data_IF_416926558288
#
_entry.id   IF_416926558288
#
_cell.length_a   1.000
_cell.length_b   1.000
_cell.length_c   1.000
_cell.angle_alpha   90.00
_cell.angle_beta   90.00
_cell.angle_gamma   90.00
#
_symmetry.space_group_name_H-M   'P 1'
#
loop_
_entity.id
_entity.type
_entity.pdbx_description
1 polymer ?
#
# COMPACT_ATOMS: atom_id res chain seq x y z
N UNK A 1 -15.78 23.44 4.79
CA UNK A 1 -15.50 22.47 3.59
C UNK A 1 -13.85 22.09 4.01
N UNK A 2 -13.42 21.76 5.09
CA UNK A 2 -11.95 21.41 4.82
C UNK A 2 -11.15 20.92 3.60
N UNK A 3 -10.31 21.95 2.92
CA UNK A 3 -9.39 21.47 2.11
C UNK A 3 -8.90 19.61 2.07
N UNK A 4 -9.24 19.29 1.51
CA UNK A 4 -8.56 17.71 1.20
C UNK A 4 -6.77 17.83 1.20
N UNK A 5 -6.45 17.72 2.35
CA UNK A 5 -4.90 17.66 2.24
C UNK A 5 -4.47 16.81 1.56
N UNK A 6 -3.33 17.40 0.30
CA UNK A 6 -2.67 16.85 -0.44
C UNK A 6 -1.73 16.15 -0.02
N UNK A 7 -2.06 14.73 -0.44
CA UNK A 7 -0.82 14.44 0.65
C UNK A 7 0.24 14.32 -0.13
N UNK A 8 1.45 13.71 0.23
CA UNK A 8 2.60 14.17 0.28
C UNK A 8 3.07 13.16 -1.59
N UNK A 9 3.86 13.99 -2.33
CA UNK A 9 3.87 13.35 -3.84
C UNK A 9 4.92 12.29 -3.91
N UNK A 10 4.69 11.76 -5.01
CA UNK A 10 6.18 10.91 -5.30
C UNK A 10 7.32 11.48 -5.21
N UNK A 11 7.47 12.35 -6.07
CA UNK A 11 8.55 13.17 -6.01
C UNK A 11 9.16 14.01 -4.70
N UNK A 12 8.47 14.14 -3.87
CA UNK A 12 9.05 14.89 -2.56
C UNK A 12 9.27 13.86 -1.78
N UNK A 13 8.93 12.29 -1.73
CA UNK A 13 9.41 11.19 -1.28
C UNK A 13 10.68 10.47 -1.61
N UNK A 14 10.76 10.61 -2.74
CA UNK A 14 12.17 10.43 -3.20
C UNK A 14 13.06 11.41 -3.27
N UNK A 15 12.87 12.61 -3.58
CA UNK A 15 13.60 13.82 -2.91
C UNK A 15 14.48 12.71 -1.90
N UNK A 16 13.40 13.16 -0.58
CA UNK A 16 13.48 12.72 0.54
C UNK A 16 14.42 11.43 0.93
N UNK A 17 14.05 10.27 0.14
CA UNK A 17 14.85 8.87 0.57
C UNK A 17 15.91 9.09 -0.06
N UNK A 18 16.26 9.43 -1.29
CA UNK A 18 17.44 9.51 -1.95
C UNK A 18 18.66 10.60 -1.32
N UNK A 19 18.14 11.54 -0.51
CA UNK A 19 18.76 12.15 0.25
C UNK A 19 19.45 11.00 1.52
N UNK A 20 18.14 10.37 2.41
CA UNK A 20 18.90 9.37 3.30
C UNK A 20 19.89 8.31 3.03
N UNK A 21 19.67 8.22 1.44
CA UNK A 21 20.54 7.22 0.69
C UNK A 21 21.70 8.06 0.54
N UNK A 22 21.83 8.94 0.47
CA UNK A 22 23.54 9.78 0.53
C UNK A 22 24.27 10.07 1.93
N UNK A 23 23.28 10.09 3.03
CA UNK A 23 23.84 10.17 4.18
C UNK A 23 24.15 9.13 4.75
N UNK A 24 23.51 7.86 3.98
CA UNK A 24 23.88 6.20 4.70
C UNK A 24 22.72 6.15 5.98
N UNK A 25 21.81 7.15 5.70
CA UNK A 25 20.42 6.95 6.87
C UNK A 25 19.33 5.32 6.36
N UNK A 26 19.34 4.99 7.82
CA UNK A 26 18.23 3.75 7.04
C UNK A 26 16.74 4.55 6.75
N UNK A 27 16.21 4.04 5.84
CA UNK A 27 14.50 4.17 5.91
C UNK A 27 13.65 3.30 6.40
N UNK A 28 13.22 4.07 6.65
CA UNK A 28 12.13 2.76 8.07
C UNK A 28 10.93 3.08 7.69
N UNK A 29 10.06 1.66 7.18
CA UNK A 29 8.67 1.70 6.71
C UNK A 29 8.05 0.76 8.12
N UNK A 30 7.02 1.61 8.04
CA UNK A 30 6.09 0.82 9.46
C UNK A 30 4.52 0.23 8.40
N UNK A 31 4.27 -0.66 9.13
CA UNK A 31 2.98 -0.99 8.70
C UNK A 31 1.75 -0.74 9.85
N UNK A 32 1.22 0.04 9.56
CA UNK A 32 -0.70 0.02 10.83
C UNK A 32 -1.68 -0.37 10.24
N UNK A 33 -2.42 -0.65 11.38
CA UNK A 33 -3.69 -1.33 11.11
C UNK A 33 -4.77 -0.37 11.73
N UNK A 34 -4.13 0.84 12.24
CA UNK A 34 -5.47 1.77 12.53
C UNK A 34 -5.16 3.20 12.82
N UNK A 35 -5.91 3.93 12.68
CA UNK A 35 -5.27 5.66 12.98
C UNK A 35 -4.52 5.76 13.95
N UNK A 36 -4.86 5.08 15.17
CA UNK A 36 -3.65 5.26 16.48
C UNK A 36 -2.52 4.58 16.36
N UNK A 37 -2.12 3.69 15.29
CA UNK A 37 -0.91 2.90 15.25
C UNK A 37 0.09 4.16 14.30
N UNK A 38 -1.25 4.63 12.90
CA UNK A 38 -0.25 5.24 11.98
C UNK A 38 0.12 6.58 12.90
N UNK A 39 -0.69 7.37 13.99
CA UNK A 39 -0.69 8.25 14.25
C UNK A 39 1.00 8.04 15.46
N UNK A 40 1.33 7.25 15.97
CA UNK A 40 1.97 6.59 16.45
C UNK A 40 3.33 6.63 15.78
N UNK A 41 3.26 5.72 14.75
CA UNK A 41 4.47 5.79 13.86
C UNK A 41 4.84 6.85 13.72
N UNK A 42 4.40 7.96 13.08
CA UNK A 42 4.41 9.01 12.63
C UNK A 42 5.46 9.73 14.00
N UNK A 43 4.65 10.08 14.39
CA UNK A 43 5.52 10.54 16.49
C UNK A 43 6.32 9.83 16.63
N UNK A 44 6.93 8.52 16.02
CA UNK A 44 8.18 8.01 16.21
C UNK A 44 9.31 7.93 15.19
N UNK A 45 8.64 8.96 14.15
CA UNK A 45 9.94 9.24 13.41
C UNK A 45 9.97 8.53 11.99
N UNK A 46 9.08 7.83 11.68
CA UNK A 46 9.11 6.94 10.24
C UNK A 46 8.91 7.42 9.22
N UNK A 47 9.99 6.82 8.01
CA UNK A 47 9.94 7.42 7.07
C UNK A 47 8.79 7.23 5.82
N UNK A 48 7.90 6.08 6.11
CA UNK A 48 6.85 5.85 5.34
C UNK A 48 5.96 4.59 6.27
N UNK A 49 4.64 4.86 5.61
CA UNK A 49 3.53 3.70 6.41
C UNK A 49 3.31 3.10 5.59
N UNK A 50 2.94 2.17 5.65
CA UNK A 50 2.34 1.13 4.43
C UNK A 50 0.91 0.48 5.32
N UNK A 51 -0.27 1.14 4.52
CA UNK A 51 -1.07 -0.20 4.94
C UNK A 51 -2.05 -1.00 4.32
N UNK A 52 -3.07 -1.64 4.46
CA UNK A 52 -2.68 -2.96 3.49
C UNK A 52 -4.06 -3.69 4.66
N UNK A 53 -5.16 -4.84 4.17
CA UNK A 53 -6.02 -5.70 5.05
C UNK A 53 -5.70 -6.81 6.03
N UNK A 54 -3.98 -6.92 5.71
CA UNK A 54 -3.31 -7.22 6.76
C UNK A 54 -3.18 -6.85 7.90
N UNK A 55 -2.87 -5.43 7.96
CA UNK A 55 -3.01 -4.33 8.94
C UNK A 55 -4.27 -4.80 9.94
N UNK A 56 -5.29 -4.64 9.24
CA UNK A 56 -6.37 -4.60 9.94
C UNK A 56 -6.89 -6.22 10.45
N UNK A 57 -6.56 -6.95 9.89
CA UNK A 57 -6.29 -8.04 10.60
C UNK A 57 -5.28 -8.82 11.89
N UNK A 58 -4.55 -7.37 11.58
CA UNK A 58 -3.18 -7.83 13.15
C UNK A 58 -4.12 -7.58 13.83
N UNK A 59 -5.05 -6.47 14.02
CA UNK A 59 -5.08 -5.48 14.84
C UNK A 59 -6.75 -6.18 15.56
N UNK A 60 -7.33 -7.31 14.86
CA UNK A 60 -7.99 -8.01 15.10
C UNK A 60 -7.65 -9.24 15.67
N UNK A 61 -6.39 -9.51 15.99
CA UNK A 61 -5.06 -10.52 16.63
C UNK A 61 -4.93 -11.82 15.89
N UNK A 62 -5.20 -11.17 14.85
CA UNK A 62 -4.64 -12.50 13.28
C UNK A 62 -3.55 -12.26 12.83
N UNK A 63 -2.76 -13.19 12.41
CA UNK A 63 -1.44 -13.13 12.09
C UNK A 63 -1.41 -12.87 10.21
N UNK A 64 0.07 -11.81 9.82
CA UNK A 64 -0.17 -11.39 8.47
C UNK A 64 -0.59 -11.89 7.43
N UNK A 65 -0.28 -13.13 7.52
CA UNK A 65 -0.92 -14.21 6.02
C UNK A 65 -2.45 -13.96 6.08
N UNK A 66 -3.36 -13.53 6.90
CA UNK A 66 -4.57 -13.33 6.92
C UNK A 66 -5.37 -12.80 5.66
N UNK A 67 -4.14 -11.62 5.28
CA UNK A 67 -4.17 -10.94 4.25
C UNK A 67 -4.35 -11.45 2.81
N UNK A 68 -3.52 -12.73 2.64
CA UNK A 68 -3.84 -13.31 1.83
C UNK A 68 -4.47 -14.47 1.71
N UNK A 69 -5.90 -14.77 2.40
CA UNK A 69 -6.95 -15.42 2.72
C UNK A 69 -8.51 -14.66 2.07
N UNK A 70 -9.22 -16.04 1.97
CA UNK A 70 -10.29 -15.07 1.19
C UNK A 70 -11.78 -14.51 2.69
N UNK A 71 -10.90 -13.22 3.21
CA UNK A 71 -11.35 -12.97 4.61
C UNK A 71 -12.06 -11.79 4.02
N UNK A 72 -12.44 -11.00 2.89
CA UNK A 72 -12.95 -9.95 2.70
C UNK A 72 -11.85 -9.45 1.26
N UNK A 73 -12.38 -8.41 0.91
CA UNK A 73 -12.07 -7.40 -0.54
C UNK A 73 -10.78 -6.78 0.45
N UNK A 74 -9.66 -7.01 -0.56
CA UNK A 74 -8.59 -6.24 0.29
C UNK A 74 -8.50 -4.96 -0.01
N UNK A 75 -8.45 -4.91 -1.62
CA UNK A 75 -8.50 -3.51 -1.83
C UNK A 75 -10.13 -2.40 -1.39
N UNK A 76 -10.79 -2.86 -0.94
CA UNK A 76 -12.08 -2.28 -0.49
C UNK A 76 -11.61 -1.82 1.01
N UNK A 77 -10.97 -2.72 1.76
CA UNK A 77 -10.39 -2.72 2.97
C UNK A 77 -9.43 -1.40 3.53
N UNK A 78 -8.55 -1.63 2.49
CA UNK A 78 -7.47 -0.49 2.36
C UNK A 78 -7.75 0.69 2.32
N UNK A 79 -8.96 1.03 1.00
CA UNK A 79 -10.06 2.56 0.72
C UNK A 79 -11.00 2.53 2.03
N UNK A 80 -11.44 2.01 2.63
CA UNK A 80 -11.80 2.16 4.53
C UNK A 80 -11.21 2.30 5.10
N UNK A 81 -9.53 1.81 5.37
CA UNK A 81 -8.59 2.26 6.21
C UNK A 81 -8.24 3.84 5.97
N UNK A 82 -8.17 4.02 4.88
CA UNK A 82 -7.84 5.34 4.15
C UNK A 82 -8.17 6.95 5.16
N UNK A 83 -9.69 7.05 5.53
CA UNK A 83 -10.41 7.47 5.97
C UNK A 83 -10.38 7.88 7.39
N UNK A 84 -9.49 6.69 8.14
CA UNK A 84 -9.13 6.45 9.37
C UNK A 84 -7.55 7.00 9.36
N UNK A 85 -6.73 6.61 8.76
CA UNK A 85 -5.11 6.51 8.61
C UNK A 85 -5.19 7.98 8.18
N UNK A 86 -5.09 8.23 7.01
CA UNK A 86 -4.79 9.68 6.36
C UNK A 86 -5.36 11.01 7.06
N UNK A 87 -6.36 10.94 8.22
CA UNK A 87 -6.92 11.54 8.78
C UNK A 87 -5.96 12.09 9.74
N UNK A 88 -5.09 11.35 10.49
CA UNK A 88 -4.44 11.26 11.56
C UNK A 88 -2.83 11.60 11.23
N UNK A 89 -2.50 11.17 10.14
CA UNK A 89 -0.95 11.10 9.75
C UNK A 89 -0.64 12.78 8.49
N UNK A 90 0.09 13.28 9.79
CA UNK A 90 0.40 14.69 9.16
C UNK A 90 1.40 14.44 7.87
N UNK A 91 2.51 14.21 8.05
CA UNK A 91 4.05 14.73 6.75
C UNK A 91 4.52 13.58 6.58
N UNK A 92 3.93 12.09 7.24
CA UNK A 92 4.76 11.00 6.85
C UNK A 92 4.29 10.40 5.15
N UNK A 93 4.83 10.01 4.49
CA UNK A 93 4.00 9.51 3.20
C UNK A 93 3.22 8.22 3.30
N UNK A 94 2.07 7.99 3.21
CA UNK A 94 1.21 6.68 2.89
C UNK A 94 1.20 5.79 2.16
N UNK A 95 1.28 4.47 2.20
CA UNK A 95 1.46 3.91 0.79
C UNK A 95 -0.12 2.63 1.19
N UNK A 96 -0.46 2.37 0.14
CA UNK A 96 -1.88 1.43 0.19
C UNK A 96 -1.08 0.19 -0.30
N UNK A 97 -1.52 -0.98 0.67
CA UNK A 97 -1.57 -2.10 -0.10
C UNK A 97 -2.61 -2.22 -1.31
N UNK A 98 -2.31 -2.72 -2.05
CA UNK A 98 -3.02 -2.88 -3.13
C UNK A 98 -2.38 -4.52 -3.69
N UNK A 99 -4.06 -5.09 -4.19
CA UNK A 99 -4.20 -6.87 -4.56
C UNK A 99 -4.22 -6.57 -6.04
N UNK A 100 -3.10 -6.67 -6.49
CA UNK A 100 -3.22 -6.73 -7.86
C UNK A 100 -3.71 -7.02 -8.69
N UNK A 101 -4.14 -8.52 -7.96
CA UNK A 101 -4.85 -9.46 -9.28
C UNK A 101 -6.47 -9.69 -9.12
N UNK A 102 -6.51 -8.08 -8.51
CA UNK A 102 -7.88 -8.60 -8.32
C UNK A 102 -8.73 -8.48 -9.61
N UNK A 103 -9.62 -9.45 -10.19
CA UNK A 103 -10.54 -9.28 -11.19
C UNK A 103 -11.58 -8.47 -11.59
N UNK A 104 -11.85 -7.96 -10.60
CA UNK A 104 -13.43 -7.07 -10.06
C UNK A 104 -12.93 -5.52 -10.37
N UNK A 105 -11.97 -4.89 -10.22
CA UNK A 105 -11.61 -3.60 -10.26
C UNK A 105 -10.78 -3.79 -11.58
N UNK A 106 -10.64 -2.39 -12.49
CA UNK A 106 -10.03 -1.67 -13.63
C UNK A 106 -8.79 -1.45 -12.78
N UNK A 107 -7.63 -1.58 -12.85
CA UNK A 107 -6.51 -1.08 -11.94
C UNK A 107 -6.46 0.28 -12.06
N UNK A 108 -6.31 0.38 -13.47
CA UNK A 108 -5.83 1.97 -13.67
C UNK A 108 -7.08 2.86 -13.25
N UNK A 109 -8.12 2.77 -13.16
CA UNK A 109 -8.77 3.68 -12.78
C UNK A 109 -8.96 3.77 -11.14
N UNK A 110 -8.63 2.11 -10.15
CA UNK A 110 -8.30 2.59 -9.18
C UNK A 110 -7.69 2.57 -8.57
N UNK A 111 -6.21 2.80 -8.97
CA UNK A 111 -4.89 3.80 -8.67
C UNK A 111 -5.66 5.26 -8.99
N UNK A 112 -6.23 5.73 -9.74
CA UNK A 112 -6.39 6.88 -9.62
C UNK A 112 -7.13 7.44 -8.69
N UNK A 113 -8.37 6.91 -7.92
CA UNK A 113 -8.91 6.40 -6.38
C UNK A 113 -8.12 6.46 -5.42
N UNK A 114 -7.07 5.60 -5.45
CA UNK A 114 -6.45 5.54 -4.43
C UNK A 114 -4.96 6.86 -4.56
N UNK A 115 -4.91 7.62 -5.81
CA UNK A 115 -3.92 8.81 -5.62
C UNK A 115 -4.65 9.69 -5.58
N UNK A 116 -6.06 10.23 -5.79
CA UNK A 116 -7.25 10.96 -5.33
C UNK A 116 -7.39 11.31 -3.75
N UNK A 117 -7.38 10.62 -3.18
CA UNK A 117 -8.13 10.31 -1.62
C UNK A 117 -7.01 10.40 -0.76
N UNK A 118 -5.39 10.48 -1.47
CA UNK A 118 -4.25 10.96 -0.98
C UNK A 118 -3.33 9.83 -0.33
N UNK A 119 -3.25 9.08 -1.00
CA UNK A 119 -1.99 8.00 -0.92
C UNK A 119 -0.89 8.55 -1.42
N UNK A 120 0.58 8.42 -0.99
CA UNK A 120 1.86 8.98 -2.07
C UNK A 120 2.06 7.58 -2.78
N UNK A 121 1.21 6.06 -2.24
CA UNK A 121 2.22 5.51 -3.42
C UNK A 121 1.18 4.10 -3.05
N UNK A 122 1.97 3.35 -3.52
CA UNK A 122 1.28 1.80 -3.65
C UNK A 122 2.26 0.59 -2.89
N UNK A 123 1.81 -0.84 -2.45
CA UNK A 123 2.61 -1.39 -2.92
C UNK A 123 1.52 -2.71 -3.03
N UNK A 124 2.57 -3.62 -3.66
CA UNK A 124 1.53 -5.13 -4.68
C UNK A 124 1.40 -5.90 -3.14
N UNK A 125 0.76 -5.41 -2.36
CA UNK A 125 0.32 -6.76 -1.30
C UNK A 125 -1.41 -6.69 -0.72
N UNK A 126 -2.28 -7.62 -0.77
CA UNK A 126 -1.67 -9.23 -1.14
C UNK A 126 -1.34 -9.68 -2.20
N UNK A 127 -0.15 -10.64 -2.17
CA UNK A 127 0.90 -10.88 -3.39
C UNK A 127 0.54 -12.30 -3.84
N UNK A 128 0.84 -12.95 -4.74
CA UNK A 128 0.67 -14.11 -5.31
C UNK A 128 2.51 -14.30 -5.25
N UNK A 129 3.09 -13.42 -4.97
CA UNK A 129 4.36 -13.51 -4.57
C UNK A 129 5.07 -14.62 -3.83
N UNK A 130 4.57 -14.50 -2.63
CA UNK A 130 4.82 -15.74 -1.76
C UNK A 130 3.88 -16.78 -2.00
N UNK A 131 3.71 -17.41 -2.96
CA UNK A 131 3.19 -18.45 -3.54
C UNK A 131 4.07 -19.61 -4.27
N UNK A 132 4.19 -20.53 -4.12
CA UNK A 132 5.15 -21.55 -4.89
C UNK A 132 4.30 -22.84 -5.30
N UNK A 133 4.85 -23.87 -6.05
CA UNK A 133 4.52 -25.06 -6.30
C UNK A 133 3.24 -25.13 -6.99
N UNK A 134 2.68 -26.00 -7.30
CA UNK A 134 1.51 -26.63 -8.11
C UNK A 134 0.41 -25.55 -7.68
N UNK A 135 0.26 -24.44 -6.70
CA UNK A 135 -0.76 -23.68 -6.61
C UNK A 135 -0.06 -22.40 -7.54
N UNK A 136 1.09 -21.96 -7.27
CA UNK A 136 1.23 -20.55 -8.02
C UNK A 136 0.95 -21.18 -9.52
N UNK A 137 1.78 -22.47 -10.03
CA UNK A 137 1.33 -22.96 -11.18
C UNK A 137 -0.07 -22.40 -11.57
N UNK A 138 -1.13 -23.49 -10.81
CA UNK A 138 -2.23 -22.84 -11.16
C UNK A 138 -2.97 -21.12 -11.43
N UNK A 139 -2.14 -20.63 -10.34
CA UNK A 139 -2.74 -18.99 -10.57
C UNK A 139 -2.45 -18.57 -11.47
N UNK A 140 -1.12 -19.01 -12.28
CA UNK A 140 -0.15 -18.07 -13.25
C UNK A 140 -1.26 -18.92 -14.70
N UNK A 141 -1.88 -19.81 -14.50
CA UNK A 141 -2.53 -20.60 -15.83
C UNK A 141 -4.11 -19.99 -15.73
N UNK A 142 -4.29 -19.83 -14.68
CA UNK A 142 -5.80 -19.22 -14.57
C UNK A 142 -5.89 -17.78 -14.93
N UNK A 143 -5.00 -17.23 -15.31
CA UNK A 143 -4.73 -15.29 -15.47
C UNK A 143 -4.74 -14.58 -13.76
N UNK A 144 -4.53 -15.50 -12.88
CA UNK A 144 -4.51 -14.70 -12.06
C UNK A 144 -2.66 -14.63 -11.05
N UNK A 145 -1.99 -14.59 -12.13
CA UNK A 145 -0.59 -14.52 -11.98
C UNK A 145 0.59 -13.39 -11.62
N UNK A 146 1.72 -13.14 -11.19
CA UNK A 146 2.22 -12.39 -10.89
C UNK A 146 2.61 -11.25 -11.83
N UNK A 147 2.14 -11.16 -12.98
CA UNK A 147 2.39 -10.97 -14.25
C UNK A 147 1.91 -9.16 -14.03
N UNK A 148 0.37 -9.50 -13.19
CA UNK A 148 -0.62 -8.30 -12.72
C UNK A 148 0.12 -7.45 -12.09
N UNK A 149 0.65 -8.15 -11.08
CA UNK A 149 1.16 -7.13 -9.89
C UNK A 149 2.48 -7.01 -10.28
N UNK A 150 3.46 -7.15 -11.78
CA UNK A 150 4.32 -6.61 -12.03
C UNK A 150 3.84 -5.18 -12.91
N UNK A 151 2.40 -5.55 -13.62
CA UNK A 151 1.97 -4.38 -14.58
C UNK A 151 1.25 -2.98 -13.53
N UNK A 152 0.87 -3.58 -12.58
CA UNK A 152 0.51 -2.53 -11.36
C UNK A 152 1.55 -1.44 -10.59
N UNK A 153 2.66 -2.21 -10.33
CA UNK A 153 3.93 -1.66 -10.52
C UNK A 153 4.79 -0.70 -10.99
N UNK A 154 4.37 -0.99 -12.84
CA UNK A 154 4.68 -0.26 -13.52
C UNK A 154 4.19 0.70 -14.08
N UNK A 155 2.30 1.01 -13.24
CA UNK A 155 1.48 1.74 -14.37
C UNK A 155 1.86 3.17 -12.63
N UNK A 156 1.81 2.48 -11.54
CA UNK A 156 1.85 3.74 -10.91
C UNK A 156 2.74 4.67 -10.78
N UNK A 157 4.09 4.76 -10.95
CA UNK A 157 4.33 5.85 -11.36
C UNK A 157 3.96 7.01 -12.01
N UNK A 158 3.19 6.40 -13.78
CA UNK A 158 2.27 7.42 -14.81
C UNK A 158 1.12 8.05 -14.02
N UNK A 159 0.59 7.59 -12.42
CA UNK A 159 -0.29 7.81 -11.78
C UNK A 159 0.28 9.05 -10.91
N UNK A 160 1.32 9.49 -10.59
CA UNK A 160 2.26 9.66 -9.71
C UNK A 160 2.04 9.13 -8.15
N UNK A 161 2.28 7.67 -8.47
CA UNK A 161 2.12 7.30 -7.10
C UNK A 161 3.75 6.85 -7.09
N UNK A 162 4.04 6.84 -5.82
CA UNK A 162 5.40 6.18 -5.39
C UNK A 162 4.94 4.36 -5.36
N UNK A 163 6.15 3.43 -5.84
CA UNK A 163 6.03 1.47 -5.84
C UNK A 163 7.03 1.40 -5.01
N UNK A 164 6.49 0.19 -4.63
CA UNK A 164 7.41 -0.46 -2.86
C UNK A 164 7.22 -2.07 -3.88
N UNK A 165 7.92 -2.82 -4.45
CA UNK A 165 7.43 -4.22 -4.92
C UNK A 165 8.03 -4.93 -3.69
#
# INVERSE_FOLDING_TARGET
LKRVKKGVTRDEVLKRRRKNTDDCVPIIGAGAGTGISAKFEEAGGVDLIIIYNSGRFRMAGRGSLAGTMPYGDANAIVMDMAGEVLTVVEDTPVLAGVCGTDPFRQMEVFLQEVEAIGFAGVQNFPTVGLIDGLYRQNLEETGMGYGLEVELVRTGPNMGLLTTP
#
